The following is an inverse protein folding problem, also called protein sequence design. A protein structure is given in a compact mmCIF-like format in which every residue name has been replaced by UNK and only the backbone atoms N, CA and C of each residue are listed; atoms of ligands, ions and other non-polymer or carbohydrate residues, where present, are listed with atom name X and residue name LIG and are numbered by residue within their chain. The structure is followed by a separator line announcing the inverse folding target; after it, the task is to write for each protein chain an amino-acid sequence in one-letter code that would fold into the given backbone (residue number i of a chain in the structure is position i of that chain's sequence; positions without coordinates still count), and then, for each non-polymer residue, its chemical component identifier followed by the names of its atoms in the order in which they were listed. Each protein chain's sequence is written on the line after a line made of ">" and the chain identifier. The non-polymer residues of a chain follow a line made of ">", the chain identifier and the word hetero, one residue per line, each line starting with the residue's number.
data_IF_248188137463
#
_entry.id   IF_248188137463
#
_cell.length_a   1.000
_cell.length_b   1.000
_cell.length_c   1.000
_cell.angle_alpha   90.00
_cell.angle_beta   90.00
_cell.angle_gamma   90.00
#
_symmetry.space_group_name_H-M   'P 1'
#
loop_
_entity.id
_entity.type
_entity.pdbx_description
1 polymer ?
#
# COMPACT_ATOMS: atom_id res chain seq x y z
N UNK A 1 14.55 -28.39 -58.49
CA UNK A 1 14.46 -28.74 -59.92
C UNK A 1 16.26 -29.34 -60.34
N UNK A 2 16.54 -30.54 -61.08
CA UNK A 2 17.70 -30.89 -61.44
C UNK A 2 18.65 -30.16 -62.56
N UNK A 3 19.55 -29.44 -62.28
CA UNK A 3 20.44 -28.71 -63.72
C UNK A 3 20.10 -29.95 -64.10
N UNK A 4 19.44 -29.80 -65.90
CA UNK A 4 19.79 -31.04 -66.58
C UNK A 4 21.18 -30.80 -67.15
N UNK A 5 22.12 -31.77 -66.72
CA UNK A 5 23.61 -31.36 -67.69
C UNK A 5 23.21 -31.69 -69.35
N UNK A 6 22.63 -30.56 -70.02
CA UNK A 6 23.00 -31.29 -71.53
C UNK A 6 24.46 -31.56 -71.57
N UNK A 7 24.49 -32.98 -72.37
CA UNK A 7 25.88 -33.21 -73.07
C UNK A 7 26.25 -32.58 -73.62
N UNK A 8 27.65 -31.86 -73.21
CA UNK A 8 28.64 -30.98 -74.45
C UNK A 8 29.25 -31.96 -74.46
N UNK A 9 29.52 -31.63 -76.53
CA UNK A 9 30.09 -32.84 -77.58
C UNK A 9 31.33 -32.89 -76.73
N UNK A 10 32.07 -34.37 -76.97
CA UNK A 10 33.07 -34.74 -76.01
C UNK A 10 34.15 -34.01 -76.54
N UNK A 11 34.83 -33.66 -75.94
CA UNK A 11 36.10 -32.25 -75.85
C UNK A 11 37.70 -33.00 -76.36
N UNK A 12 38.21 -33.13 -76.81
CA UNK A 12 39.81 -33.40 -76.41
C UNK A 12 40.54 -33.51 -75.27
N UNK A 13 41.04 -34.56 -75.02
CA UNK A 13 41.52 -34.10 -73.04
C UNK A 13 42.39 -33.48 -72.77
N UNK A 14 43.17 -33.23 -73.32
CA UNK A 14 43.99 -32.12 -73.10
C UNK A 14 42.88 -30.33 -72.67
N UNK A 15 41.95 -30.51 -73.78
CA UNK A 15 41.22 -29.20 -73.39
C UNK A 15 39.60 -29.32 -72.10
N UNK A 16 39.71 -30.73 -71.70
CA UNK A 16 38.58 -30.68 -70.77
C UNK A 16 39.05 -30.12 -69.59
N UNK A 17 40.41 -30.06 -69.05
CA UNK A 17 40.72 -29.85 -67.75
C UNK A 17 40.29 -28.61 -67.71
N UNK A 18 40.76 -27.75 -68.45
CA UNK A 18 41.04 -26.10 -69.24
C UNK A 18 39.14 -25.69 -69.01
N UNK A 19 38.78 -26.20 -69.52
CA UNK A 19 37.02 -25.91 -70.16
C UNK A 19 36.70 -26.28 -68.32
N UNK A 20 36.79 -26.66 -68.23
CA UNK A 20 35.86 -27.92 -66.49
C UNK A 20 36.06 -26.47 -65.77
N UNK A 21 37.62 -26.39 -65.01
CA UNK A 21 37.94 -25.58 -64.58
C UNK A 21 37.03 -23.77 -64.60
N UNK A 22 36.98 -22.87 -65.87
CA UNK A 22 36.85 -22.57 -66.34
C UNK A 22 35.20 -22.70 -66.15
N UNK A 23 34.09 -23.08 -66.35
CA UNK A 23 32.96 -23.64 -66.29
C UNK A 23 33.06 -23.83 -64.61
N UNK A 24 33.59 -24.42 -63.72
CA UNK A 24 33.52 -24.23 -62.39
C UNK A 24 33.52 -22.90 -61.93
N UNK A 25 35.13 -21.78 -62.24
CA UNK A 25 34.75 -20.66 -61.78
C UNK A 25 33.09 -19.75 -62.54
N UNK A 26 33.14 -19.93 -63.48
CA UNK A 26 31.81 -19.65 -63.62
C UNK A 26 30.88 -19.49 -63.05
N UNK A 27 30.38 -21.10 -62.81
CA UNK A 27 29.34 -21.17 -61.49
C UNK A 27 29.60 -21.03 -60.31
N UNK A 28 30.72 -20.63 -59.73
CA UNK A 28 30.66 -20.51 -58.33
C UNK A 28 31.32 -18.82 -58.51
N UNK A 29 31.12 -17.82 -59.37
CA UNK A 29 30.81 -17.06 -59.46
C UNK A 29 29.19 -16.46 -59.92
N UNK A 30 28.72 -17.23 -60.29
CA UNK A 30 27.14 -17.21 -60.25
C UNK A 30 27.12 -17.30 -58.77
N UNK A 31 26.47 -18.41 -58.16
CA UNK A 31 26.40 -18.73 -57.30
C UNK A 31 26.52 -18.21 -56.26
N UNK A 32 27.83 -17.58 -55.69
CA UNK A 32 28.36 -16.09 -55.36
C UNK A 32 27.20 -14.87 -54.96
N UNK A 33 27.14 -14.40 -57.02
CA UNK A 33 26.16 -13.54 -57.47
C UNK A 33 24.71 -13.62 -57.09
N UNK A 34 24.19 -15.02 -57.20
CA UNK A 34 22.84 -15.16 -56.44
C UNK A 34 23.04 -15.23 -54.87
N UNK A 35 23.95 -15.81 -54.15
CA UNK A 35 23.78 -15.66 -52.65
C UNK A 35 23.85 -14.17 -52.40
N UNK A 36 24.86 -13.82 -53.14
CA UNK A 36 24.90 -12.36 -52.79
C UNK A 36 23.65 -11.03 -52.75
N UNK A 37 23.00 -11.83 -54.28
CA UNK A 37 22.11 -10.75 -54.27
C UNK A 37 20.23 -11.29 -53.46
N UNK A 38 20.36 -12.72 -53.43
CA UNK A 38 19.37 -13.32 -52.17
C UNK A 38 19.37 -13.03 -51.43
N UNK A 39 20.42 -12.66 -50.51
CA UNK A 39 21.20 -11.88 -48.80
C UNK A 39 20.69 -10.50 -48.91
N UNK A 40 20.94 -9.74 -50.55
CA UNK A 40 20.75 -7.89 -50.57
C UNK A 40 19.21 -8.32 -50.47
N UNK A 41 18.21 -8.88 -51.05
CA UNK A 41 16.87 -9.04 -51.32
C UNK A 41 15.85 -9.08 -49.87
N UNK A 42 16.83 -10.09 -49.33
CA UNK A 42 16.01 -10.97 -48.06
C UNK A 42 16.37 -9.55 -47.10
N UNK A 43 17.44 -8.80 -46.70
CA UNK A 43 17.52 -7.71 -46.06
C UNK A 43 16.40 -6.45 -46.60
N UNK A 44 16.35 -6.40 -47.24
CA UNK A 44 15.49 -5.06 -48.03
C UNK A 44 13.95 -5.58 -47.72
N UNK A 45 13.80 -6.78 -47.60
CA UNK A 45 12.45 -7.62 -46.99
C UNK A 45 12.16 -7.45 -45.89
N UNK A 46 13.38 -7.64 -45.16
CA UNK A 46 13.26 -7.54 -43.68
C UNK A 46 13.03 -6.34 -42.74
N UNK A 47 13.86 -5.03 -43.52
CA UNK A 47 13.79 -3.74 -43.08
C UNK A 47 12.63 -3.40 -43.66
N UNK A 48 11.82 -3.43 -44.73
CA UNK A 48 10.32 -3.16 -45.28
C UNK A 48 9.46 -3.95 -44.20
N UNK A 49 9.51 -5.38 -43.43
CA UNK A 49 8.88 -6.05 -42.75
C UNK A 49 8.74 -4.80 -40.84
N UNK A 50 9.53 -4.78 -40.89
CA UNK A 50 9.87 -4.23 -39.55
C UNK A 50 9.68 -3.05 -39.93
N UNK A 51 9.98 -1.85 -40.66
CA UNK A 51 9.07 -0.63 -40.47
C UNK A 51 7.77 -0.42 -40.83
N UNK A 52 7.21 -1.49 -41.39
CA UNK A 52 5.27 -1.66 -41.68
C UNK A 52 4.74 -1.97 -40.31
N UNK A 53 5.73 -2.38 -39.50
CA UNK A 53 5.07 -3.21 -38.30
C UNK A 53 5.67 -2.83 -36.87
N UNK A 54 6.36 -1.35 -37.07
CA UNK A 54 6.62 -0.21 -36.41
C UNK A 54 5.62 0.76 -35.57
N UNK A 55 5.57 -0.22 -34.22
CA UNK A 55 4.38 0.40 -33.51
C UNK A 55 4.90 1.68 -32.39
N UNK A 56 3.88 3.11 -32.31
CA UNK A 56 4.58 3.30 -30.89
C UNK A 56 3.94 3.11 -30.15
N UNK A 57 5.73 2.40 -29.55
CA UNK A 57 5.67 2.15 -28.00
C UNK A 57 6.20 2.77 -26.69
N UNK A 58 5.22 3.89 -26.84
CA UNK A 58 5.21 5.25 -25.88
C UNK A 58 3.52 5.29 -25.55
N UNK A 59 2.79 4.94 -26.69
CA UNK A 59 1.37 4.42 -26.37
C UNK A 59 1.16 3.76 -25.09
N UNK A 60 -0.47 3.90 -24.38
CA UNK A 60 -0.87 3.52 -22.80
C UNK A 60 -1.22 1.92 -23.17
N UNK A 61 0.00 0.87 -23.18
CA UNK A 61 -0.19 -0.36 -22.84
C UNK A 61 -1.85 -1.26 -23.16
N UNK A 62 -1.99 -2.16 -22.63
CA UNK A 62 -3.59 -2.48 -21.85
C UNK A 62 -3.24 -2.94 -20.97
N UNK A 63 -3.45 -2.39 -19.61
CA UNK A 63 -3.26 -2.87 -18.29
C UNK A 63 -4.50 -3.31 -17.13
N UNK A 64 -4.21 -3.60 -16.46
CA UNK A 64 -5.14 -4.26 -15.73
C UNK A 64 -5.09 -2.78 -14.31
N UNK A 65 -6.17 -2.41 -14.29
CA UNK A 65 -6.52 -1.21 -12.69
C UNK A 65 -6.41 -2.15 -11.74
N UNK A 66 -5.39 -1.72 -10.88
CA UNK A 66 -4.63 -1.93 -9.72
C UNK A 66 -5.87 -1.55 -8.65
N UNK A 67 -5.83 -2.32 -7.54
CA UNK A 67 -6.64 -1.89 -6.37
C UNK A 67 -5.92 -0.86 -5.73
N UNK A 68 -6.82 -0.23 -4.80
CA UNK A 68 -6.10 0.91 -3.66
C UNK A 68 -6.89 0.71 -2.35
N UNK A 69 -6.21 0.72 -1.61
CA UNK A 69 -6.49 0.46 0.08
C UNK A 69 -7.58 1.85 0.21
N UNK A 70 -8.13 1.88 0.86
CA UNK A 70 -9.11 2.85 1.06
C UNK A 70 -8.42 3.74 2.16
N UNK A 71 -8.28 5.30 1.74
CA UNK A 71 -7.63 6.19 2.77
C UNK A 71 -7.54 5.89 3.79
N UNK A 72 -9.17 6.01 5.28
CA UNK A 72 -8.87 5.39 6.38
C UNK A 72 -8.13 3.71 6.90
N UNK A 73 -7.93 2.83 5.84
CA UNK A 73 -7.16 1.75 6.14
C UNK A 73 -5.75 2.27 5.96
N UNK A 74 -5.49 2.85 4.82
CA UNK A 74 -4.05 3.63 4.71
C UNK A 74 -3.21 4.98 5.70
N UNK A 75 -4.41 5.57 6.28
CA UNK A 75 -4.32 5.97 7.44
C UNK A 75 -3.71 5.52 9.07
N UNK A 76 -4.77 4.78 9.28
CA UNK A 76 -4.89 3.66 10.54
C UNK A 76 -3.46 2.73 10.47
N UNK A 77 -2.91 1.98 8.78
CA UNK A 77 -1.47 1.23 9.11
C UNK A 77 -0.59 2.27 9.39
N UNK A 78 -0.75 3.51 8.83
CA UNK A 78 0.96 4.92 8.93
C UNK A 78 0.86 5.28 10.58
N UNK A 79 -0.35 5.21 11.04
CA UNK A 79 -0.40 5.50 12.76
C UNK A 79 0.16 4.10 13.27
N UNK A 80 -0.43 2.96 13.00
CA UNK A 80 0.16 1.98 13.44
C UNK A 80 1.62 1.72 13.58
N UNK A 81 2.11 1.72 11.97
CA UNK A 81 3.51 1.74 12.08
C UNK A 81 4.09 2.31 13.13
N UNK A 82 3.89 3.60 12.85
CA UNK A 82 4.52 4.78 13.88
C UNK A 82 4.88 4.59 15.26
N UNK A 83 3.74 4.17 15.52
CA UNK A 83 3.42 3.55 17.15
C UNK A 83 4.19 2.88 17.28
N UNK A 84 4.08 1.40 16.33
CA UNK A 84 4.81 0.42 16.74
C UNK A 84 5.98 0.60 16.84
N UNK A 85 6.73 1.69 16.02
CA UNK A 85 8.31 1.67 16.02
C UNK A 85 8.87 2.31 17.25
N UNK A 86 7.73 3.31 17.91
CA UNK A 86 7.57 3.45 19.33
C UNK A 86 8.01 2.93 20.36
N UNK A 87 7.56 1.65 19.96
CA UNK A 87 7.48 -0.03 20.85
C UNK A 87 6.22 0.16 21.55
N UNK A 88 4.96 0.30 20.94
CA UNK A 88 3.28 0.24 21.42
C UNK A 88 3.32 -1.03 20.97
N UNK A 89 2.34 -1.96 21.72
CA UNK A 89 1.94 -3.29 21.10
C UNK A 89 0.58 -2.72 20.71
N UNK A 90 0.07 -3.33 19.36
CA UNK A 90 -1.01 -2.81 18.86
C UNK A 90 -1.88 -4.04 19.09
N UNK A 91 -3.29 -3.74 20.00
CA UNK A 91 -4.19 -4.34 20.52
C UNK A 91 -5.75 -3.78 20.14
N UNK A 92 -6.83 -5.20 19.52
CA UNK A 92 -8.12 -4.80 19.02
C UNK A 92 -8.66 -5.42 20.11
N UNK A 93 -10.02 -4.90 20.62
CA UNK A 93 -10.98 -5.47 21.12
C UNK A 93 -12.36 -5.38 20.57
N UNK A 94 -14.18 -5.67 21.20
CA UNK A 94 -14.98 -5.92 20.83
C UNK A 94 -15.49 -4.52 20.58
N UNK A 95 -16.66 -4.22 19.40
CA UNK A 95 -17.60 -3.20 19.16
C UNK A 95 -18.70 -3.26 19.61
N UNK A 96 -18.99 -4.37 20.30
CA UNK A 96 -19.92 -4.65 21.19
C UNK A 96 -19.52 -4.43 22.76
N UNK A 97 -20.23 -3.57 23.15
CA UNK A 97 -19.30 -3.33 24.82
C UNK A 97 -20.20 -2.81 25.26
N UNK A 98 -20.35 -3.34 27.16
CA UNK A 98 -21.03 -3.21 28.26
C UNK A 98 -20.37 -2.06 29.06
N UNK A 99 -21.93 -1.06 30.06
CA UNK A 99 -21.82 -0.26 30.15
C UNK A 99 -20.44 0.04 31.24
N UNK A 100 -20.19 -0.76 32.14
CA UNK A 100 -19.25 -1.04 33.07
C UNK A 100 -17.45 -0.85 31.92
N UNK A 101 -17.51 -1.03 31.35
CA UNK A 101 -15.89 -0.93 30.05
C UNK A 101 -16.09 0.06 29.40
N UNK A 102 -17.20 0.62 28.35
CA UNK A 102 -17.21 1.74 27.92
C UNK A 102 -17.41 3.16 28.95
N UNK A 103 -17.76 3.02 30.17
CA UNK A 103 -17.91 4.21 31.14
C UNK A 103 -17.87 3.99 32.36
N UNK A 104 -17.97 2.53 32.75
CA UNK A 104 -17.89 3.11 34.42
C UNK A 104 -16.53 2.64 34.87
N UNK A 105 -15.82 1.77 34.56
CA UNK A 105 -13.94 1.94 34.48
C UNK A 105 -13.47 2.80 33.78
N UNK A 106 -14.17 3.99 33.29
CA UNK A 106 -13.51 5.07 33.12
C UNK A 106 -13.79 6.38 33.75
N UNK A 107 -14.69 6.11 34.78
CA UNK A 107 -14.39 6.97 35.54
C UNK A 107 -15.77 8.04 35.36
N UNK A 108 -17.00 7.28 34.05
CA UNK A 108 -17.56 7.92 33.42
C UNK A 108 -18.67 7.89 34.41
N UNK A 109 -19.60 8.75 35.47
CA UNK A 109 -20.49 8.44 36.32
C UNK A 109 -21.92 8.20 35.06
N UNK A 110 -23.30 7.84 35.93
CA UNK A 110 -24.16 7.17 35.07
C UNK A 110 -25.04 8.65 34.67
N UNK A 111 -24.90 9.64 35.11
CA UNK A 111 -25.36 11.13 35.05
C UNK A 111 -24.92 11.88 34.28
N UNK A 112 -23.44 11.01 33.40
CA UNK A 112 -22.71 12.02 32.36
C UNK A 112 -23.43 11.78 31.17
N UNK A 113 -23.51 13.20 30.41
CA UNK A 113 -24.42 13.25 29.21
C UNK A 113 -23.73 12.24 27.99
N UNK A 114 -22.62 11.66 28.20
CA UNK A 114 -21.83 10.58 26.95
C UNK A 114 -23.16 9.48 27.02
N UNK A 115 -23.68 9.17 28.02
CA UNK A 115 -24.38 8.07 28.87
C UNK A 115 -25.59 8.17 28.47
N UNK A 116 -25.90 9.13 27.34
CA UNK A 116 -27.89 9.61 27.53
C UNK A 116 -27.85 8.93 26.01
N UNK A 117 -28.75 7.58 26.03
CA UNK A 117 -29.44 7.04 25.13
C UNK A 117 -29.67 7.91 23.37
N UNK A 118 -29.42 9.58 23.58
CA UNK A 118 -29.79 10.48 22.66
C UNK A 118 -28.07 10.30 22.08
N UNK A 119 -27.07 9.78 23.09
CA UNK A 119 -25.80 9.80 22.02
C UNK A 119 -25.31 8.73 21.79
N UNK A 120 -25.60 7.29 22.48
CA UNK A 120 -25.35 6.01 22.51
C UNK A 120 -25.90 5.32 21.94
N UNK A 121 -25.40 4.12 20.97
CA UNK A 121 -26.50 3.00 20.69
C UNK A 121 -26.62 2.07 21.45
N UNK A 122 -27.71 2.09 22.58
CA UNK A 122 -27.76 1.05 23.64
C UNK A 122 -28.56 -0.21 22.50
N UNK A 123 -27.98 -1.19 22.72
CA UNK A 123 -28.79 -2.95 22.10
C UNK A 123 -29.84 -3.19 23.41
N UNK A 124 -29.60 -3.04 24.45
CA UNK A 124 -30.19 -3.40 26.07
C UNK A 124 -29.51 -2.50 27.03
N UNK A 125 -30.00 -2.61 28.01
CA UNK A 125 -29.92 -1.87 29.01
C UNK A 125 -28.47 -1.55 29.88
N UNK A 126 -28.21 -2.47 29.56
CA UNK A 126 -26.05 -2.95 29.90
C UNK A 126 -24.99 -2.90 28.29
N UNK A 127 -25.67 -3.12 27.23
CA UNK A 127 -25.24 -2.98 26.24
C UNK A 127 -25.30 -2.39 25.39
N UNK A 128 -23.91 -1.87 24.56
CA UNK A 128 -24.28 -1.10 23.59
C UNK A 128 -23.14 -0.60 22.71
N UNK A 129 -23.12 -0.28 21.39
CA UNK A 129 -21.86 0.01 20.32
C UNK A 129 -20.68 1.14 21.00
N UNK A 130 -19.74 0.40 21.19
CA UNK A 130 -18.75 1.40 21.91
C UNK A 130 -18.54 2.55 21.20
N UNK A 131 -18.41 3.75 22.33
CA UNK A 131 -18.34 5.27 21.65
C UNK A 131 -16.78 5.99 21.54
N UNK A 132 -15.93 4.92 22.18
CA UNK A 132 -14.55 5.28 22.04
C UNK A 132 -13.50 4.08 22.20
N UNK A 133 -12.18 3.75 21.70
CA UNK A 133 -11.88 2.41 21.96
C UNK A 133 -11.41 2.84 23.38
N UNK A 134 -10.67 3.79 24.33
CA UNK A 134 -10.65 3.79 25.62
C UNK A 134 -11.30 2.54 26.45
N UNK A 135 -12.27 1.58 25.95
CA UNK A 135 -13.22 0.75 26.49
C UNK A 135 -12.64 -0.44 26.30
N UNK A 136 -11.27 -0.34 25.24
CA UNK A 136 -10.46 -1.79 25.32
C UNK A 136 -8.80 -1.60 26.20
N UNK A 137 -8.93 -0.25 26.55
CA UNK A 137 -8.00 -0.17 27.69
C UNK A 137 -7.82 -0.60 29.03
N UNK A 138 -9.30 -0.81 29.94
CA UNK A 138 -9.84 -1.15 30.65
C UNK A 138 -9.63 -2.85 30.85
N UNK A 139 -10.37 -3.14 29.66
CA UNK A 139 -9.66 -4.25 29.22
C UNK A 139 -8.46 -5.43 29.49
N UNK A 140 -7.30 -4.60 28.53
CA UNK A 140 -6.28 -5.02 28.63
C UNK A 140 -5.55 -4.40 29.99
N UNK A 141 -5.75 -4.22 30.96
CA UNK A 141 -5.03 -3.61 32.22
C UNK A 141 -5.78 -4.72 33.00
N UNK A 142 -7.19 -5.75 32.78
CA UNK A 142 -7.34 -6.48 33.69
C UNK A 142 -6.21 -7.83 33.05
N UNK A 143 -5.87 -8.33 34.51
CA UNK A 143 -5.18 -9.32 33.94
C UNK A 143 -3.59 -8.98 33.67
N UNK A 144 -3.10 -8.00 33.28
CA UNK A 144 -1.69 -7.23 32.57
C UNK A 144 -1.34 -6.25 33.76
N UNK A 145 -0.10 -6.65 34.24
CA UNK A 145 0.80 -6.09 35.34
C UNK A 145 1.89 -4.57 34.59
N UNK A 146 1.74 -3.75 34.54
CA UNK A 146 2.98 -2.30 34.05
C UNK A 146 4.45 -3.21 34.26
N UNK A 147 5.56 -2.61 33.26
CA UNK A 147 4.78 -1.47 32.22
C UNK A 147 4.37 -1.91 31.27
N UNK A 148 3.71 -1.17 30.22
CA UNK A 148 3.10 -1.47 29.22
C UNK A 148 2.82 -0.38 28.28
N UNK A 149 2.95 -0.27 26.86
CA UNK A 149 2.56 0.49 26.28
C UNK A 149 1.69 -0.16 24.90
N UNK A 150 0.43 0.35 24.81
CA UNK A 150 -0.81 0.15 23.95
C UNK A 150 -1.46 0.70 23.19
N UNK A 151 -1.77 0.70 22.14
CA UNK A 151 -2.18 1.52 20.90
C UNK A 151 -3.54 0.44 20.85
N UNK A 152 -4.52 1.09 20.58
CA UNK A 152 -6.21 0.42 20.32
C UNK A 152 -6.62 1.14 19.38
N UNK A 153 -7.35 0.49 18.30
CA UNK A 153 -7.47 0.63 17.36
C UNK A 153 -8.90 0.42 16.70
N UNK A 154 -9.80 0.66 16.14
CA UNK A 154 -10.74 0.03 15.70
C UNK A 154 -12.41 1.56 15.22
N UNK A 155 -13.04 0.46 14.88
CA UNK A 155 -14.75 1.23 14.73
C UNK A 155 -15.43 1.80 15.96
N UNK A 156 -15.78 3.04 16.08
CA UNK A 156 -16.58 3.70 17.18
C UNK A 156 -17.97 4.05 17.00
N UNK A 157 -19.46 4.47 17.61
CA UNK A 157 -20.60 4.64 17.14
C UNK A 157 -21.08 5.48 18.01
N UNK A 158 -21.58 6.80 17.38
CA UNK A 158 -22.26 7.64 17.88
C UNK A 158 -23.43 8.09 17.43
N UNK A 159 -24.69 8.66 18.60
CA UNK A 159 -25.50 8.65 17.24
C UNK A 159 -25.61 10.04 17.31
N UNK A 160 -24.82 10.52 16.53
CA UNK A 160 -24.17 11.97 15.63
C UNK A 160 -25.20 12.01 14.70
N UNK A 161 -25.97 12.85 13.92
CA UNK A 161 -26.81 13.23 12.74
C UNK A 161 -25.77 13.25 11.61
N UNK A 162 -25.89 12.40 10.62
CA UNK A 162 -25.09 12.65 9.73
C UNK A 162 -24.57 14.05 8.99
N UNK A 163 -23.04 14.57 9.00
CA UNK A 163 -22.80 15.70 8.60
C UNK A 163 -21.85 16.31 7.98
N UNK A 164 -21.35 16.91 7.68
CA UNK A 164 -19.93 16.83 6.93
C UNK A 164 -18.88 17.20 7.90
N UNK A 165 -19.25 17.17 9.02
CA UNK A 165 -18.27 16.63 10.63
C UNK A 165 -18.40 15.31 10.99
N UNK A 166 -19.79 14.91 11.31
CA UNK A 166 -20.10 14.08 11.76
C UNK A 166 -20.76 12.69 11.22
N UNK A 167 -20.46 11.68 11.84
CA UNK A 167 -20.92 10.50 11.00
C UNK A 167 -20.72 8.98 12.33
N UNK A 168 -22.13 8.75 12.04
CA UNK A 168 -22.48 7.71 13.27
C UNK A 168 -21.39 6.81 13.51
N UNK A 169 -20.65 6.51 12.09
CA UNK A 169 -19.51 5.54 12.78
C UNK A 169 -18.25 6.00 12.13
N UNK A 170 -17.28 6.22 13.13
CA UNK A 170 -16.02 6.62 12.83
C UNK A 170 -14.71 5.25 13.25
N UNK A 171 -13.73 6.35 13.02
CA UNK A 171 -12.40 5.40 13.16
C UNK A 171 -11.39 5.88 14.56
N UNK A 172 -11.31 5.42 15.94
CA UNK A 172 -10.64 5.95 16.30
C UNK A 172 -9.01 5.14 17.12
N UNK A 173 -8.42 5.69 17.02
CA UNK A 173 -6.90 5.55 17.74
C UNK A 173 -6.72 6.08 18.74
N UNK A 174 -6.52 4.87 20.25
CA UNK A 174 -6.18 4.98 21.14
C UNK A 174 -5.08 4.45 21.88
N UNK A 175 -4.67 5.06 23.19
CA UNK A 175 -3.10 4.48 23.14
C UNK A 175 -2.67 5.25 24.71
N UNK A 176 -2.33 4.13 25.44
CA UNK A 176 -1.90 4.35 27.12
C UNK A 176 -0.63 3.59 27.14
N UNK A 177 0.02 4.86 28.42
CA UNK A 177 1.61 3.92 28.50
C UNK A 177 1.43 4.42 29.96
N UNK A 178 1.62 2.92 30.99
CA UNK A 178 2.07 2.92 32.00
C UNK A 178 3.07 2.13 32.64
N UNK A 179 3.73 2.86 33.61
CA UNK A 179 4.97 2.33 34.20
C UNK A 179 5.68 3.57 35.40
N UNK A 180 6.87 2.59 35.57
CA UNK A 180 7.45 3.91 37.10
C UNK A 180 8.30 4.71 36.32
N UNK A 181 7.95 5.98 37.09
CA UNK A 181 8.73 7.55 36.29
C UNK A 181 8.02 7.94 34.81
N UNK A 182 6.94 7.93 34.59
CA UNK A 182 5.92 8.14 33.19
C UNK A 182 5.42 9.50 34.00
N UNK A 183 5.68 10.67 32.74
CA UNK A 183 5.28 11.90 33.27
C UNK A 183 4.51 12.77 31.93
N UNK A 184 4.20 13.41 32.28
CA UNK A 184 3.66 14.44 31.64
C UNK A 184 4.44 14.96 29.93
N UNK A 185 6.02 14.94 30.63
CA UNK A 185 6.74 15.56 29.43
C UNK A 185 6.89 14.60 28.14
N UNK A 186 6.76 13.15 28.70
CA UNK A 186 6.40 11.57 27.85
C UNK A 186 5.72 11.83 27.09
N UNK A 187 4.52 12.12 27.50
CA UNK A 187 2.83 12.40 27.00
C UNK A 187 3.56 13.12 25.72
N UNK A 188 3.50 14.47 26.04
CA UNK A 188 3.97 15.53 25.05
C UNK A 188 5.13 15.05 24.07
N UNK A 189 5.90 14.69 24.77
CA UNK A 189 7.39 13.80 24.00
C UNK A 189 6.73 12.82 22.72
N UNK A 190 6.14 11.82 23.13
CA UNK A 190 5.08 10.90 22.29
C UNK A 190 4.28 11.67 20.65
N UNK A 191 3.77 12.01 21.66
CA UNK A 191 2.42 12.86 20.43
C UNK A 191 3.26 13.86 19.33
N UNK A 192 4.03 14.71 20.02
CA UNK A 192 5.13 15.44 19.03
C UNK A 192 5.83 14.74 18.39
N UNK A 193 6.59 13.76 18.80
CA UNK A 193 6.93 12.97 17.66
C UNK A 193 6.27 12.14 16.94
N UNK A 194 4.85 12.08 17.14
CA UNK A 194 4.00 11.22 16.27
C UNK A 194 3.51 12.41 15.24
N UNK A 195 3.41 13.63 15.14
CA UNK A 195 2.54 14.31 14.70
C UNK A 195 3.54 14.69 13.68
N UNK A 196 5.03 15.13 14.23
CA UNK A 196 6.14 14.72 13.34
C UNK A 196 6.00 14.01 12.18
N UNK A 197 6.04 12.38 12.34
CA UNK A 197 6.45 11.51 11.53
C UNK A 197 5.07 11.33 10.81
N UNK A 198 4.03 11.72 11.60
CA UNK A 198 2.50 11.86 10.17
C UNK A 198 2.33 12.87 9.01
N UNK A 199 2.80 13.92 9.35
CA UNK A 199 2.56 15.25 9.23
C UNK A 199 3.78 15.94 8.60
N UNK A 200 4.99 15.47 8.95
CA UNK A 200 6.11 15.83 8.38
C UNK A 200 7.21 16.36 9.70
N UNK A 201 8.50 16.85 9.33
CA UNK A 201 9.31 17.50 10.65
C UNK A 201 9.27 18.86 10.96
N UNK A 202 8.69 19.93 10.02
CA UNK A 202 8.41 20.81 10.10
C UNK A 202 6.84 20.98 11.04
N UNK A 203 6.34 20.02 11.76
CA UNK A 203 4.92 19.99 12.29
C UNK A 203 5.14 20.67 13.51
N UNK A 204 4.29 21.56 14.07
CA UNK A 204 3.77 22.45 15.04
C UNK A 204 3.02 22.31 15.85
N UNK A 205 3.21 22.01 17.30
CA UNK A 205 1.90 21.20 17.95
C UNK A 205 2.17 21.89 19.75
N UNK A 206 0.70 22.31 19.81
CA UNK A 206 0.41 22.70 21.02
C UNK A 206 -0.61 22.21 22.09
N UNK A 207 -0.10 22.05 23.28
CA UNK A 207 -0.69 21.52 24.20
C UNK A 207 -2.12 22.65 24.74
N UNK A 208 -3.23 21.81 25.06
CA UNK A 208 -4.11 23.22 25.78
C UNK A 208 -4.70 22.58 27.00
N UNK A 209 -5.17 23.19 27.98
CA UNK A 209 -5.72 22.44 28.82
C UNK A 209 -7.21 21.54 28.72
N UNK A 210 -7.24 20.57 29.01
CA UNK A 210 -8.55 19.93 28.79
C UNK A 210 -9.36 19.17 29.74
N UNK A 211 -10.48 18.76 29.72
CA UNK A 211 -11.09 18.17 30.93
C UNK A 211 -11.64 16.46 30.30
N UNK A 212 -11.18 15.59 30.52
CA UNK A 212 -11.70 14.32 30.11
C UNK A 212 -11.79 13.35 31.38
N UNK A 213 -13.05 12.99 32.06
CA UNK A 213 -13.03 11.70 33.62
C UNK A 213 -12.36 10.37 33.96
N UNK A 214 -11.52 10.56 32.81
CA UNK A 214 -10.43 9.11 33.03
C UNK A 214 -9.01 9.70 32.74
N UNK A 215 -8.86 11.26 33.17
CA UNK A 215 -6.66 11.50 33.29
C UNK A 215 -7.00 12.98 33.92
N UNK A 216 -6.04 12.93 34.52
CA UNK A 216 -5.67 14.12 35.66
C UNK A 216 -4.41 14.72 35.68
N UNK A 217 -3.29 15.16 34.87
CA UNK A 217 -3.91 16.54 34.38
C UNK A 217 -4.79 16.04 32.97
N UNK A 218 -5.64 16.87 32.62
CA UNK A 218 -5.72 16.64 30.80
C UNK A 218 -5.32 17.66 30.29
N UNK A 219 -5.28 17.16 28.84
CA UNK A 219 -4.63 18.31 27.89
C UNK A 219 -5.40 17.57 26.27
N UNK A 220 -5.40 18.58 25.34
CA UNK A 220 -5.77 18.25 23.97
C UNK A 220 -4.65 19.07 23.14
N UNK A 221 -4.25 18.00 21.80
CA UNK A 221 -3.31 18.46 21.16
C UNK A 221 -3.66 19.06 20.16
N UNK A 222 -3.33 20.32 19.56
CA UNK A 222 -3.61 21.23 18.66
C UNK A 222 -2.14 21.04 17.63
N UNK A 223 -2.26 20.87 15.71
CA UNK A 223 -1.54 20.81 15.11
C UNK A 223 -1.56 21.96 14.44
N UNK A 224 -0.15 22.40 13.84
CA UNK A 224 -0.31 23.60 13.14
C UNK A 224 0.93 22.72 11.88
#
# INVERSE_FOLDING_TARGET
>A
MVPRKRRFRPWPSAERARVGDQLNQVRARLEAALDARAAELAGVTLTKRLASEATDVTLPGRRRILGRLHVLTRTLEEVQRIFHGMGFEIVEGPEIETEEFNFERLNIPRDHPARDAQDSFYISDEILLRTQTTSVDARVMIGRKPPMRILTTGRCYRRDAPDWKRMPVFHQVDGFMVGERITMADLKGVLSSFARQLFGPQTKTKFVPGYFPFTEPSAELYVY
#
